data_IF_781569806929
#
_entry.id   IF_781569806929
#
_cell.length_a   1.000
_cell.length_b   1.000
_cell.length_c   1.000
_cell.angle_alpha   90.00
_cell.angle_beta   90.00
_cell.angle_gamma   90.00
#
_symmetry.space_group_name_H-M   'P 1'
#
loop_
_entity.id
_entity.type
_entity.pdbx_description
1 polymer ?
#
# COMPACT_ATOMS: atom_id res chain seq x y z
N UNK A 1 2.81 1.43 -3.53
CA UNK A 1 3.40 0.26 -3.64
C UNK A 1 2.33 -0.16 -3.09
N UNK A 2 1.28 -1.04 -3.13
CA UNK A 2 0.30 -1.77 -2.43
C UNK A 2 0.83 -3.47 -2.86
N UNK A 3 1.09 -4.31 -1.99
CA UNK A 3 0.90 -5.50 -1.83
C UNK A 3 0.70 -6.26 -0.09
N UNK A 4 0.61 -7.86 -0.39
CA UNK A 4 -0.15 -8.58 0.80
C UNK A 4 1.11 -8.68 1.84
N UNK A 5 -0.12 -8.12 2.33
CA UNK A 5 0.58 -8.69 4.05
C UNK A 5 -0.43 -9.96 4.56
N UNK A 6 0.46 -11.14 5.45
CA UNK A 6 0.14 -12.17 5.53
C UNK A 6 0.45 -12.84 6.81
N UNK A 7 -0.45 -13.53 8.03
CA UNK A 7 -0.50 -14.28 8.87
C UNK A 7 0.58 -15.20 8.74
N UNK A 8 1.91 -15.48 8.80
CA UNK A 8 2.74 -16.85 8.58
C UNK A 8 2.48 -17.46 9.63
N UNK A 9 2.27 -16.86 11.07
CA UNK A 9 1.60 -17.74 12.23
C UNK A 9 0.77 -19.11 11.87
N UNK A 10 -0.35 -18.36 10.92
CA UNK A 10 -1.66 -18.84 10.42
C UNK A 10 -1.24 -19.79 9.12
N UNK A 11 -0.37 -19.55 8.52
CA UNK A 11 0.17 -20.88 7.15
C UNK A 11 0.91 -22.09 8.43
N UNK A 12 1.65 -21.75 9.35
CA UNK A 12 2.83 -22.31 10.28
C UNK A 12 1.93 -23.28 10.25
N UNK A 13 0.48 -22.84 11.56
CA UNK A 13 -0.09 -23.73 11.80
C UNK A 13 -1.38 -24.61 11.47
N UNK A 14 -1.60 -24.16 9.90
CA UNK A 14 -2.02 -25.05 9.24
C UNK A 14 -1.21 -25.97 8.23
N UNK A 15 0.18 -26.25 8.65
CA UNK A 15 1.08 -26.19 7.59
C UNK A 15 0.78 -26.07 6.06
N UNK A 16 0.58 -24.65 5.78
CA UNK A 16 0.50 -24.66 4.67
C UNK A 16 1.65 -23.11 4.25
N UNK A 17 2.10 -23.53 2.59
CA UNK A 17 3.25 -22.31 2.19
C UNK A 17 2.70 -21.44 2.00
N UNK A 18 3.31 -19.98 2.01
CA UNK A 18 2.93 -18.50 1.43
C UNK A 18 2.69 -18.52 -0.34
N UNK A 19 1.36 -18.38 -0.27
CA UNK A 19 0.92 -18.20 -1.65
C UNK A 19 1.41 -17.56 -2.51
N UNK A 20 1.94 -17.68 -4.35
CA UNK A 20 2.57 -16.49 -4.88
C UNK A 20 1.16 -16.15 -5.93
N UNK A 21 0.35 -17.50 -6.82
CA UNK A 21 -0.59 -17.46 -7.58
C UNK A 21 -1.80 -16.89 -6.99
N UNK A 22 -2.64 -16.65 -7.69
CA UNK A 22 -4.54 -16.35 -7.28
C UNK A 22 -4.96 -17.27 -6.74
N UNK A 23 -4.73 -19.05 -7.67
CA UNK A 23 -5.82 -20.13 -7.17
C UNK A 23 -4.58 -20.30 -5.81
N UNK A 24 -3.48 -19.95 -5.01
CA UNK A 24 -3.13 -20.12 -3.91
C UNK A 24 -3.68 -19.63 -3.44
N UNK A 25 -3.09 -18.01 -3.56
CA UNK A 25 -4.06 -17.29 -2.57
C UNK A 25 -5.42 -17.27 -2.06
N UNK A 26 -6.63 -17.90 -2.91
CA UNK A 26 -7.73 -18.31 -2.61
C UNK A 26 -7.85 -19.58 -1.65
N UNK A 27 -7.09 -20.61 -1.97
CA UNK A 27 -6.97 -21.42 -1.43
C UNK A 27 -6.47 -21.53 -0.11
N UNK A 28 -5.41 -20.30 0.49
CA UNK A 28 -4.94 -19.87 1.65
C UNK A 28 -6.26 -19.10 2.63
N UNK A 29 -6.78 -18.26 1.61
CA UNK A 29 -8.07 -17.32 2.41
C UNK A 29 -9.24 -18.17 2.89
N UNK A 30 -9.00 -19.03 1.66
CA UNK A 30 -10.34 -20.39 2.09
C UNK A 30 -10.00 -21.27 3.59
N UNK A 31 -9.03 -21.16 3.64
CA UNK A 31 -8.44 -22.72 4.62
C UNK A 31 -8.24 -21.21 6.08
N UNK A 32 -7.95 -19.94 5.93
CA UNK A 32 -7.67 -19.26 6.77
C UNK A 32 -9.56 -18.71 7.80
N UNK A 33 -10.08 -18.91 6.31
CA UNK A 33 -12.21 -18.84 7.23
C UNK A 33 -12.51 -19.83 7.34
N UNK A 34 -11.45 -21.31 7.28
CA UNK A 34 -12.70 -22.18 7.58
C UNK A 34 -12.12 -23.36 8.37
N UNK A 35 -10.48 -23.40 8.83
CA UNK A 35 -9.66 -24.34 9.85
C UNK A 35 -9.31 -23.61 10.79
N UNK A 36 -9.97 -22.67 11.38
CA UNK A 36 -9.87 -22.28 12.74
C UNK A 36 -8.35 -21.64 13.04
N UNK A 37 -7.62 -20.79 12.17
CA UNK A 37 -5.74 -21.21 12.25
C UNK A 37 -5.63 -20.09 13.92
N UNK A 38 -6.08 -19.63 14.06
CA UNK A 38 -5.61 -18.96 15.45
C UNK A 38 -6.20 -19.73 16.64
N UNK A 39 -6.45 -21.21 16.00
CA UNK A 39 -6.77 -21.54 17.51
C UNK A 39 -7.97 -21.63 18.70
N UNK A 40 -8.79 -20.91 18.27
CA UNK A 40 -9.79 -20.20 19.24
C UNK A 40 -11.15 -20.80 19.44
N UNK A 41 -11.13 -22.16 18.40
CA UNK A 41 -12.43 -22.75 18.79
C UNK A 41 -13.89 -21.93 18.23
N UNK A 42 -13.47 -21.07 17.40
CA UNK A 42 -14.65 -20.09 16.92
C UNK A 42 -14.55 -19.84 15.33
N UNK A 43 -15.62 -19.72 15.14
CA UNK A 43 -15.17 -19.28 13.07
C UNK A 43 -15.72 -17.80 13.05
N UNK A 44 -14.70 -17.17 13.10
CA UNK A 44 -14.36 -16.05 13.24
C UNK A 44 -13.36 -14.85 12.50
N UNK A 45 -12.38 -15.72 11.79
CA UNK A 45 -11.86 -15.30 10.93
C UNK A 45 -11.90 -14.60 9.43
N UNK A 46 -11.43 -13.85 9.43
CA UNK A 46 -11.47 -13.32 8.08
C UNK A 46 -10.11 -13.17 6.79
N UNK A 47 -10.69 -14.01 5.69
CA UNK A 47 -9.15 -14.13 5.11
C UNK A 47 -8.66 -13.43 4.01
N UNK A 48 -9.55 -12.35 3.82
CA UNK A 48 -9.05 -11.30 3.18
C UNK A 48 -9.95 -9.71 3.49
N UNK A 49 -9.08 -9.09 4.41
CA UNK A 49 -9.58 -7.63 4.60
C UNK A 49 -9.60 -6.44 3.58
N UNK A 50 -10.87 -6.09 3.26
CA UNK A 50 -10.85 -5.18 2.43
C UNK A 50 -11.40 -3.61 3.27
N UNK A 51 -11.37 -2.63 2.55
CA UNK A 51 -11.42 -1.17 2.71
C UNK A 51 -12.28 -1.13 3.35
N UNK A 52 -12.66 -0.16 4.59
CA UNK A 52 -14.16 0.54 4.89
C UNK A 52 -14.32 1.26 4.02
N UNK A 53 -15.91 1.72 4.26
CA UNK A 53 -16.58 2.42 3.03
C UNK A 53 -16.27 1.58 1.01
N UNK A 54 -16.59 2.47 0.45
CA UNK A 54 -16.98 1.78 -0.81
C UNK A 54 -15.41 2.22 -1.99
N UNK A 55 -14.36 2.93 -0.80
CA UNK A 55 -12.97 3.02 -2.18
C UNK A 55 -12.51 1.59 -1.78
N UNK A 56 -13.06 0.27 -3.06
CA UNK A 56 -12.38 -1.38 -3.17
C UNK A 56 -10.83 -0.47 -3.97
N UNK A 57 -10.72 0.30 -4.75
CA UNK A 57 -9.68 0.40 -5.46
C UNK A 57 -9.19 2.19 -5.31
N UNK A 58 -8.19 1.73 -5.14
CA UNK A 58 -7.62 3.39 -4.58
C UNK A 58 -6.35 3.56 -5.61
N UNK A 59 -6.32 3.89 -6.82
CA UNK A 59 -5.82 4.30 -8.04
C UNK A 59 -4.40 5.08 -7.46
N UNK A 60 -4.51 5.46 -6.00
CA UNK A 60 -2.87 6.66 -5.96
C UNK A 60 -1.74 5.40 -4.68
N UNK A 61 -1.90 4.22 -4.74
CA UNK A 61 -0.85 3.31 -4.69
C UNK A 61 -0.92 3.36 -3.19
N UNK A 62 -1.31 4.11 -2.40
CA UNK A 62 -0.78 4.59 -0.98
C UNK A 62 -1.93 4.08 0.47
N UNK A 63 -3.31 3.54 -0.18
CA UNK A 63 -4.47 3.24 1.38
C UNK A 63 -3.85 1.53 1.48
N UNK A 64 -3.84 1.50 2.68
CA UNK A 64 -4.04 0.71 3.54
C UNK A 64 -5.81 -0.39 3.20
N UNK A 65 -6.14 -1.72 3.09
CA UNK A 65 -6.56 -2.23 2.53
C UNK A 65 -7.46 -2.72 1.16
N UNK A 66 -7.06 -1.49 0.27
CA UNK A 66 -6.95 -1.00 -0.97
C UNK A 66 -7.08 -3.15 -1.66
N UNK A 67 -7.86 -3.26 -2.61
CA UNK A 67 -8.16 -4.70 -2.98
C UNK A 67 -7.40 -4.34 -4.56
N UNK A 68 -6.69 -3.30 -4.81
CA UNK A 68 -5.59 -3.29 -6.28
C UNK A 68 -4.83 -4.27 -6.69
N UNK A 69 -4.07 -5.26 -5.59
CA UNK A 69 -3.32 -6.57 -6.14
C UNK A 69 -4.22 -7.23 -6.52
N UNK A 70 -5.44 -7.35 -6.38
CA UNK A 70 -6.42 -8.46 -6.52
C UNK A 70 -6.94 -8.13 -8.71
N UNK A 71 -7.15 -7.00 -8.44
CA UNK A 71 -7.10 -6.29 -9.68
C UNK A 71 -5.59 -6.11 -10.76
N UNK A 72 -4.65 -6.21 -9.95
CA UNK A 72 -3.36 -6.01 -11.19
C UNK A 72 -3.16 -7.21 -11.35
N UNK A 73 -3.63 -8.16 -10.63
CA UNK A 73 -3.66 -9.63 -10.89
C UNK A 73 -3.93 -9.60 -12.54
N UNK A 74 -5.34 -9.53 -12.96
CA UNK A 74 -5.55 -9.44 -14.25
C UNK A 74 -5.20 -8.71 -15.46
N UNK A 75 -4.39 -7.23 -15.23
CA UNK A 75 -3.84 -6.14 -16.07
C UNK A 75 -5.02 -5.15 -15.99
N UNK A 76 -5.56 -5.19 -14.59
CA UNK A 76 -6.59 -4.20 -14.45
C UNK A 76 -6.04 -3.34 -13.43
N UNK A 77 -6.33 -1.83 -14.11
CA UNK A 77 -5.80 -0.43 -12.98
C UNK A 77 -6.83 0.27 -13.12
N UNK A 78 -7.60 0.53 -12.27
CA UNK A 78 -8.96 1.15 -12.35
C UNK A 78 -8.49 2.78 -11.58
N UNK A 79 -9.05 3.48 -12.77
CA UNK A 79 -8.65 5.14 -11.71
C UNK A 79 -7.39 5.59 -12.85
N UNK A 80 -6.66 4.49 -13.51
CA UNK A 80 -5.48 4.86 -13.89
C UNK A 80 -5.88 5.66 -15.33
N UNK A 81 -5.49 6.51 -15.95
CA UNK A 81 -4.98 6.85 -17.67
C UNK A 81 -4.09 6.04 -17.91
N UNK A 82 -4.57 4.77 -18.74
CA UNK A 82 -3.43 4.24 -19.46
C UNK A 82 -3.35 4.36 -21.45
N UNK A 83 -2.05 3.88 -21.66
CA UNK A 83 -1.93 3.83 -22.99
C UNK A 83 -2.13 2.56 -23.44
N UNK A 84 -3.14 2.33 -24.63
CA UNK A 84 -3.28 0.87 -25.69
C UNK A 84 -1.95 0.64 -26.27
N UNK A 85 -2.10 -0.55 -26.70
CA UNK A 85 -0.89 -0.85 -27.87
C UNK A 85 -0.79 0.13 -29.33
N UNK A 86 -1.73 0.58 -29.35
CA UNK A 86 -1.84 2.09 -30.47
C UNK A 86 -1.26 3.49 -29.63
N UNK A 87 -1.17 3.45 -28.41
CA UNK A 87 -0.85 4.96 -27.79
C UNK A 87 -2.18 5.63 -27.52
N UNK A 88 -3.25 5.22 -27.89
CA UNK A 88 -4.31 5.71 -27.10
C UNK A 88 -4.67 5.95 -25.79
N UNK A 89 -5.40 6.96 -24.96
CA UNK A 89 -5.34 7.34 -23.79
C UNK A 89 -6.86 6.26 -23.82
N UNK A 90 -6.60 5.35 -22.81
CA UNK A 90 -7.87 4.86 -22.53
C UNK A 90 -8.12 5.11 -20.32
N UNK A 91 -9.17 4.90 -20.31
CA UNK A 91 -9.34 4.96 -18.50
C UNK A 91 -9.15 3.60 -18.01
N UNK A 92 -8.75 2.86 -17.28
CA UNK A 92 -8.29 1.54 -16.62
C UNK A 92 -9.54 1.22 -16.20
N UNK A 93 -10.87 1.82 -15.45
CA UNK A 93 -12.10 1.45 -15.17
C UNK A 93 -13.13 1.39 -15.79
N UNK A 94 -12.87 1.32 -16.87
CA UNK A 94 -13.79 0.75 -18.31
C UNK A 94 -13.24 0.17 -18.90
N UNK A 95 -12.04 -1.04 -18.86
CA UNK A 95 -11.41 -1.63 -19.28
C UNK A 95 -11.81 -3.43 -19.47
N UNK A 96 -11.93 -4.37 -20.82
CA UNK A 96 -12.42 -5.78 -19.84
C UNK A 96 -11.36 -6.82 -19.34
N UNK A 97 -10.23 -6.29 -18.84
CA UNK A 97 -9.23 -6.44 -17.66
C UNK A 97 -10.09 -6.26 -16.79
N UNK A 98 -10.63 -5.17 -15.94
CA UNK A 98 -11.30 -4.70 -14.96
C UNK A 98 -12.95 -4.96 -14.99
N UNK A 99 -13.64 -5.60 -16.05
CA UNK A 99 -14.58 -6.40 -16.00
C UNK A 99 -14.35 -7.47 -15.61
N UNK A 100 -13.53 -8.58 -16.01
CA UNK A 100 -12.79 -9.82 -15.87
C UNK A 100 -12.33 -9.83 -14.19
N UNK A 101 -11.51 -9.01 -13.68
CA UNK A 101 -11.17 -8.89 -12.03
C UNK A 101 -12.20 -8.16 -11.28
N UNK A 102 -13.22 -8.04 -11.77
CA UNK A 102 -14.63 -7.44 -10.80
C UNK A 102 -15.41 -8.46 -10.36
N UNK A 103 -15.54 -9.68 -11.95
CA UNK A 103 -16.22 -10.88 -11.58
C UNK A 103 -15.34 -11.55 -10.56
N UNK A 104 -14.21 -11.39 -10.59
CA UNK A 104 -13.25 -12.31 -9.72
C UNK A 104 -13.31 -12.15 -8.82
N UNK A 105 -13.51 -10.77 -7.94
CA UNK A 105 -13.40 -10.23 -6.72
C UNK A 105 -14.37 -10.42 -6.03
N UNK A 106 -15.79 -10.11 -6.76
CA UNK A 106 -17.23 -10.14 -6.45
C UNK A 106 -17.39 -12.06 -6.36
N UNK A 107 -16.62 -13.05 -7.09
CA UNK A 107 -16.64 -14.36 -6.56
C UNK A 107 -16.03 -14.81 -5.16
N UNK A 108 -14.67 -13.71 -5.16
CA UNK A 108 -14.45 -13.97 -3.57
C UNK A 108 -15.28 -13.79 -2.62
N UNK A 109 -15.90 -12.31 -2.51
CA UNK A 109 -16.84 -11.75 -1.59
C UNK A 109 -17.95 -12.41 -1.07
N UNK A 110 -18.56 -13.36 -2.51
CA UNK A 110 -19.59 -14.35 -2.52
C UNK A 110 -19.57 -15.71 -1.96
N UNK A 111 -18.28 -15.74 -1.75
CA UNK A 111 -17.46 -16.96 -1.38
C UNK A 111 -17.42 -16.85 0.31
N UNK A 112 -17.09 -15.44 0.66
CA UNK A 112 -17.20 -14.97 1.94
C UNK A 112 -15.06 -15.32 2.23
N UNK A 113 -14.94 -14.89 1.32
CA UNK A 113 -13.22 -14.60 1.55
C UNK A 113 -12.84 -13.74 1.71
N UNK A 114 -13.47 -12.61 1.32
CA UNK A 114 -13.40 -11.13 1.71
C UNK A 114 -14.29 -10.36 2.70
N UNK A 115 -13.79 -10.03 3.62
CA UNK A 115 -14.60 -9.42 5.08
C UNK A 115 -16.04 -8.98 4.22
N UNK A 116 -17.22 -9.90 4.52
CA UNK A 116 -18.89 -9.34 4.14
C UNK A 116 -18.87 -8.12 4.91
N UNK A 117 -18.45 -7.19 5.73
CA UNK A 117 -18.86 -6.07 6.48
C UNK A 117 -18.38 -4.88 5.95
N UNK A 118 -17.83 -5.12 5.14
CA UNK A 118 -16.93 -4.04 3.91
C UNK A 118 -17.65 -2.62 3.58
N UNK A 119 -19.02 -2.91 3.56
CA UNK A 119 -19.93 -2.23 3.36
C UNK A 119 -20.37 -1.06 4.75
N UNK A 120 -19.82 -1.77 5.91
CA UNK A 120 -20.80 -1.47 6.80
C UNK A 120 -20.06 -1.23 8.19
N UNK A 121 -18.62 -0.99 7.60
CA UNK A 121 -17.58 -0.75 8.75
C UNK A 121 -16.86 0.67 8.85
N UNK A 122 -16.84 1.26 9.90
CA UNK A 122 -16.32 2.55 9.43
C UNK A 122 -14.40 2.39 9.94
N UNK A 123 -14.24 1.70 10.17
CA UNK A 123 -12.98 1.27 9.90
C UNK A 123 -12.64 -0.46 10.37
N UNK A 124 -11.55 -0.34 8.73
CA UNK A 124 -10.98 -1.81 9.02
C UNK A 124 -9.82 -2.00 9.74
N UNK A 125 -9.37 -0.77 10.54
CA UNK A 125 -8.38 -1.19 11.45
C UNK A 125 -8.71 -2.08 12.61
N UNK A 126 -9.79 -2.09 13.17
CA UNK A 126 -10.70 -3.16 14.35
C UNK A 126 -10.59 -4.77 14.24
N UNK A 127 -11.13 -5.00 12.78
CA UNK A 127 -10.94 -6.60 12.81
C UNK A 127 -9.50 -6.67 12.95
N UNK A 128 -8.40 -6.32 12.74
CA UNK A 128 -7.30 -6.50 12.34
C UNK A 128 -6.67 -6.36 13.89
N UNK A 129 -6.77 -5.56 14.69
CA UNK A 129 -6.20 -5.00 15.81
C UNK A 129 -6.73 -6.59 16.92
N UNK A 130 -7.88 -6.82 17.03
CA UNK A 130 -8.35 -7.84 17.30
C UNK A 130 -8.10 -9.53 17.06
N UNK A 131 -7.17 -9.39 16.22
CA UNK A 131 -6.63 -10.56 15.72
C UNK A 131 -7.18 -11.50 14.25
N UNK A 132 -7.89 -11.18 14.34
CA UNK A 132 -9.29 -12.17 12.97
C UNK A 132 -8.86 -11.85 11.91
N UNK A 133 -7.68 -11.38 11.59
CA UNK A 133 -7.32 -10.97 9.97
C UNK A 133 -6.34 -11.95 9.69
N UNK A 134 -6.62 -12.77 8.20
CA UNK A 134 -5.58 -13.57 7.95
C UNK A 134 -4.15 -12.67 6.74
N UNK A 135 -5.42 -12.07 5.91
CA UNK A 135 -4.27 -11.36 4.54
C UNK A 135 -4.90 -9.97 4.97
N UNK A 136 -4.03 -9.02 4.39
CA UNK A 136 -4.37 -7.65 3.91
C UNK A 136 -3.74 -6.91 3.18
N UNK A 137 -3.92 -5.83 1.95
CA UNK A 137 -2.74 -5.40 1.66
C UNK A 137 -2.82 -3.78 1.64
N UNK A 138 -1.74 -3.21 1.97
CA UNK A 138 -0.93 -1.85 2.04
C UNK A 138 0.23 -1.99 1.37
N UNK A 139 1.09 -0.76 1.77
CA UNK A 139 1.97 -0.28 1.49
C UNK A 139 3.91 -0.65 2.19
N UNK A 140 4.52 -0.54 2.18
CA UNK A 140 5.59 -0.68 2.84
C UNK A 140 5.60 -0.89 4.21
N UNK A 141 5.20 0.47 4.41
CA UNK A 141 4.92 0.99 5.75
C UNK A 141 3.67 0.73 6.97
N UNK A 142 3.14 -0.82 6.22
CA UNK A 142 1.78 -1.27 7.52
C UNK A 142 2.68 -2.02 8.80
N UNK A 143 4.09 -1.62 8.65
CA UNK A 143 4.42 -2.00 10.00
C UNK A 143 3.84 -1.78 11.51
N UNK A 144 3.14 -0.04 11.13
CA UNK A 144 2.65 1.00 11.63
C UNK A 144 1.52 0.49 12.21
N UNK A 145 0.99 -0.47 11.12
CA UNK A 145 -0.76 -0.69 11.50
C UNK A 145 -0.64 -1.87 12.39
N UNK A 146 0.21 -3.24 11.72
CA UNK A 146 0.36 -4.29 12.83
C UNK A 146 0.85 -4.23 13.90
N UNK A 147 1.50 -3.66 14.30
CA UNK A 147 2.27 -3.45 15.12
C UNK A 147 2.13 -3.73 16.33
N UNK A 148 0.44 -3.36 17.14
CA UNK A 148 -0.41 -3.67 18.09
C UNK A 148 -0.47 -5.29 17.82
N UNK A 149 -0.65 -5.43 17.30
CA UNK A 149 -1.26 -7.37 16.58
C UNK A 149 0.05 -7.97 17.20
N UNK A 150 1.52 -7.83 16.55
CA UNK A 150 2.61 -8.03 17.18
C UNK A 150 2.84 -8.31 18.70
N UNK A 151 2.80 -7.33 19.38
CA UNK A 151 3.02 -6.74 20.40
C UNK A 151 2.18 -7.71 21.61
N UNK A 152 0.46 -7.74 20.94
CA UNK A 152 -0.10 -8.30 21.98
C UNK A 152 -1.15 -9.51 21.60
N UNK A 153 -0.21 -10.01 20.71
CA UNK A 153 -0.78 -11.41 20.00
C UNK A 153 0.20 -12.00 19.47
N UNK A 154 1.55 -11.83 19.31
CA UNK A 154 2.89 -12.64 18.84
C UNK A 154 2.63 -12.74 17.53
N UNK A 155 2.02 -11.84 16.81
CA UNK A 155 1.31 -12.11 15.77
C UNK A 155 2.74 -12.22 14.26
N UNK A 156 2.82 -13.40 13.81
CA UNK A 156 4.13 -13.32 12.54
C UNK A 156 3.89 -12.55 11.64
N UNK A 157 3.80 -11.70 10.90
CA UNK A 157 3.21 -10.81 9.47
C UNK A 157 4.48 -10.93 8.51
N UNK A 158 3.98 -11.56 7.74
CA UNK A 158 5.02 -11.23 6.37
C UNK A 158 4.63 -10.03 5.29
N UNK A 159 5.58 -10.19 4.29
CA UNK A 159 4.79 -8.95 3.06
C UNK A 159 5.37 -10.10 1.95
N UNK A 160 4.64 -10.23 1.06
CA UNK A 160 4.59 -10.87 -0.19
C UNK A 160 3.93 -10.12 -1.41
N UNK A 161 4.80 -10.20 -2.56
CA UNK A 161 4.12 -9.94 -3.93
C UNK A 161 3.04 -11.15 -4.33
N UNK A 162 2.08 -10.69 -4.08
CA UNK A 162 0.79 -11.93 -4.23
C UNK A 162 -0.02 -10.97 -4.06
N UNK A 163 -1.49 -11.62 -5.45
CA UNK A 163 -1.22 -12.46 -6.21
C UNK A 163 -0.37 -12.24 -7.63
N UNK A 164 0.20 -13.09 -8.20
CA UNK A 164 1.04 -12.73 -9.37
C UNK A 164 -0.35 -12.87 -10.32
N UNK A 165 0.29 -12.03 -11.45
CA UNK A 165 -0.37 -12.10 -12.84
C UNK A 165 0.42 -13.45 -13.38
N UNK A 166 -0.80 -13.89 -14.38
CA UNK A 166 -0.67 -15.07 -15.71
C UNK A 166 0.44 -15.34 -16.24
N UNK A 167 1.19 -14.41 -15.97
CA UNK A 167 2.81 -14.41 -17.05
C UNK A 167 4.00 -14.71 -15.68
N UNK A 168 3.20 -15.01 -14.29
CA UNK A 168 4.47 -15.03 -13.01
C UNK A 168 4.97 -13.54 -12.51
N UNK A 169 4.44 -12.24 -12.95
CA UNK A 169 4.97 -11.34 -12.32
C UNK A 169 3.74 -10.41 -11.56
N UNK A 170 4.32 -9.48 -10.70
CA UNK A 170 3.80 -8.65 -10.05
C UNK A 170 3.57 -7.21 -10.13
N UNK A 171 2.48 -7.09 -10.93
CA UNK A 171 1.94 -5.57 -11.07
C UNK A 171 1.29 -4.85 -10.27
N UNK A 172 2.30 -3.79 -9.86
CA UNK A 172 1.88 -2.78 -8.71
C UNK A 172 1.55 -1.49 -9.40
N UNK A 173 0.29 -0.39 -8.68
CA UNK A 173 0.21 0.95 -8.93
C UNK A 173 0.70 1.58 -8.70
N UNK A 174 1.36 2.57 -9.17
CA UNK A 174 2.35 3.81 -8.54
C UNK A 174 1.50 4.72 -8.43
N UNK A 175 2.34 5.66 -7.13
CA UNK A 175 1.74 6.73 -6.76
C UNK A 175 2.19 7.69 -7.97
N UNK A 176 1.30 9.13 -8.40
CA UNK A 176 1.79 10.63 -8.96
C UNK A 176 3.06 10.75 -7.91
N UNK A 177 4.14 11.43 -9.03
CA UNK A 177 5.06 11.66 -8.56
C UNK A 177 5.01 12.99 -7.40
N UNK A 178 4.14 13.47 -7.21
CA UNK A 178 3.86 14.57 -6.24
C UNK A 178 2.46 14.42 -6.49
N UNK A 179 2.12 14.51 -4.95
CA UNK A 179 0.90 14.73 -4.39
C UNK A 179 0.14 16.28 -3.67
N UNK A 180 1.48 17.08 -3.75
CA UNK A 180 1.15 18.27 -2.80
C UNK A 180 1.96 19.80 -3.05
N UNK A 181 1.32 20.72 -3.41
CA UNK A 181 1.73 22.04 -4.30
C UNK A 181 1.65 22.61 -3.01
N UNK A 182 3.09 23.07 -3.21
CA UNK A 182 3.10 24.77 -2.19
C UNK A 182 2.60 25.88 -2.88
N UNK A 183 1.45 26.39 -3.07
CA UNK A 183 0.98 27.85 -3.72
C UNK A 183 1.15 28.79 -3.32
N UNK A 184 1.36 30.09 -3.57
CA UNK A 184 1.70 31.81 -3.04
C UNK A 184 0.52 31.69 -3.64
N UNK A 185 -0.29 32.98 -2.75
CA UNK A 185 -1.58 33.92 -3.74
C UNK A 185 -0.69 34.47 -4.77
N UNK A 186 -1.28 35.51 -5.71
CA UNK A 186 -1.12 36.43 -6.66
C UNK A 186 -0.79 37.63 -5.68
N UNK A 187 -1.94 37.76 -4.45
CA UNK A 187 -1.67 39.00 -3.74
C UNK A 187 -0.48 38.96 -2.63
N UNK A 188 0.22 37.80 -2.62
CA UNK A 188 1.06 37.73 -1.43
C UNK A 188 2.61 38.76 -1.80
N UNK A 189 2.87 39.62 -0.65
CA UNK A 189 3.57 40.86 -1.06
C UNK A 189 5.04 40.13 -0.95
N UNK A 190 5.50 38.80 -0.24
CA UNK A 190 6.64 38.02 0.07
C UNK A 190 6.44 36.83 -0.82
N UNK A 191 5.87 36.39 -1.67
CA UNK A 191 5.93 35.00 -2.66
C UNK A 191 7.30 33.89 -1.96
N UNK A 192 8.89 34.47 -2.11
CA UNK A 192 9.81 33.83 -2.01
C UNK A 192 10.04 33.04 0.05
N UNK A 193 9.08 33.39 0.37
CA UNK A 193 9.26 33.48 2.30
C UNK A 193 8.83 31.98 1.96
N UNK A 194 7.84 31.40 1.17
CA UNK A 194 7.68 30.10 1.20
C UNK A 194 8.83 28.87 1.21
N UNK A 195 9.59 29.49 -0.15
CA UNK A 195 10.77 28.85 -0.52
C UNK A 195 11.77 28.79 0.49
N UNK A 196 12.15 30.27 1.20
CA UNK A 196 13.08 30.07 2.59
C UNK A 196 12.65 29.20 3.60
N UNK A 197 11.37 29.37 3.40
CA UNK A 197 10.74 28.42 4.70
C UNK A 197 11.17 26.64 4.42
N UNK A 198 10.93 26.28 3.38
CA UNK A 198 11.06 24.94 2.66
C UNK A 198 12.94 24.98 2.96
N UNK A 199 13.41 25.56 2.24
CA UNK A 199 15.03 25.54 2.14
C UNK A 199 15.63 25.46 3.70
N UNK A 200 15.03 26.14 5.31
CA UNK A 200 15.26 26.50 6.17
C UNK A 200 14.99 24.74 6.37
N UNK A 201 13.56 23.85 6.40
CA UNK A 201 13.61 22.97 7.13
C UNK A 201 14.03 21.97 6.33
N UNK A 202 14.48 21.91 5.22
CA UNK A 202 15.49 21.07 4.95
C UNK A 202 16.40 20.76 5.59
N UNK A 203 17.50 21.87 5.47
CA UNK A 203 18.32 21.90 6.42
C UNK A 203 18.72 22.37 7.64
N UNK A 204 17.71 22.44 8.75
CA UNK A 204 17.47 21.73 9.54
C UNK A 204 17.19 20.56 10.03
N UNK A 205 16.29 19.69 8.61
CA UNK A 205 16.66 18.35 9.31
C UNK A 205 17.65 17.70 8.90
N UNK A 206 18.34 18.09 7.65
CA UNK A 206 19.66 17.71 7.47
C UNK A 206 21.12 17.78 8.60
N UNK A 207 20.57 18.63 9.48
CA UNK A 207 21.99 19.18 10.99
C UNK A 207 21.14 17.80 11.22
N UNK A 208 20.32 17.46 11.76
CA UNK A 208 19.94 16.21 12.40
C UNK A 208 20.21 15.20 12.49
N UNK A 209 20.49 14.53 11.28
CA UNK A 209 20.85 13.33 10.63
C UNK A 209 22.37 13.03 11.01
N UNK A 210 22.49 11.79 11.58
CA UNK A 210 23.72 11.46 12.24
C UNK A 210 23.82 11.72 13.31
N UNK A 211 22.89 12.34 14.14
CA UNK A 211 23.04 12.64 15.85
C UNK A 211 22.52 11.76 16.50
N UNK A 212 21.63 11.03 15.89
CA UNK A 212 20.85 9.72 16.42
C UNK A 212 19.48 10.43 17.11
N UNK A 213 19.05 11.46 16.88
CA UNK A 213 17.78 12.76 17.26
C UNK A 213 16.64 11.36 16.99
N UNK A 214 15.74 10.61 17.07
CA UNK A 214 14.98 10.17 16.85
C UNK A 214 13.64 11.53 16.61
N UNK A 215 14.14 12.17 16.42
CA UNK A 215 12.87 13.77 16.68
C UNK A 215 13.10 14.25 15.54
N UNK A 216 14.01 13.44 14.71
CA UNK A 216 14.61 14.92 13.44
C UNK A 216 13.00 14.30 12.26
N UNK A 217 11.86 13.40 12.24
CA UNK A 217 10.81 13.09 11.52
C UNK A 217 9.74 13.70 12.55
N UNK A 218 9.61 14.19 13.57
CA UNK A 218 8.83 15.16 14.12
C UNK A 218 8.41 16.57 13.59
N UNK A 219 9.71 17.62 12.94
CA UNK A 219 9.48 18.59 12.20
C UNK A 219 9.30 18.30 10.63
N UNK A 220 9.85 17.47 10.21
CA UNK A 220 9.74 17.01 8.47
C UNK A 220 7.84 15.57 7.91
N UNK A 221 7.19 15.86 8.94
CA UNK A 221 6.33 14.94 8.90
C UNK A 221 5.10 15.15 9.32
N UNK A 222 4.81 16.51 10.17
CA UNK A 222 4.16 16.67 11.24
C UNK A 222 3.14 17.65 10.29
N UNK A 223 1.61 17.07 10.04
CA UNK A 223 0.47 17.96 9.37
C UNK A 223 -0.06 18.87 10.11
N UNK A 224 0.71 19.53 11.34
CA UNK A 224 0.57 20.54 11.96
C UNK A 224 1.28 21.81 11.76
N UNK A 225 2.32 21.89 10.83
CA UNK A 225 3.30 22.88 9.80
C UNK A 225 2.34 23.34 8.64
N UNK A 226 2.21 24.68 8.36
CA UNK A 226 1.98 25.30 7.44
C UNK A 226 2.24 24.92 6.23
N UNK A 227 3.52 24.59 6.19
CA UNK A 227 4.12 23.78 4.81
C UNK A 227 4.90 22.47 5.39
N UNK A 228 4.18 21.70 5.21
CA UNK A 228 4.03 20.07 5.04
C UNK A 228 5.03 19.30 4.10
N UNK A 229 5.81 19.27 4.22
CA UNK A 229 7.46 19.01 3.62
C UNK A 229 7.83 17.44 4.21
N UNK A 230 8.10 16.50 3.42
CA UNK A 230 8.39 15.32 3.68
C UNK A 230 9.78 15.30 3.21
N UNK A 231 10.86 15.58 3.48
CA UNK A 231 12.62 15.39 2.67
C UNK A 231 12.92 13.69 2.88
N UNK A 232 13.02 12.71 2.10
CA UNK A 232 14.08 11.86 2.47
C UNK A 232 14.52 11.64 1.50
N UNK A 233 16.07 10.81 1.31
CA UNK A 233 16.39 9.93 0.29
C UNK A 233 15.47 9.41 -0.72
N UNK A 234 15.03 9.28 -1.82
CA UNK A 234 14.44 8.25 -2.77
C UNK A 234 14.87 6.86 -2.13
N UNK A 235 15.81 6.25 -2.27
CA UNK A 235 16.02 4.88 -1.54
C UNK A 235 16.28 4.79 -0.10
N UNK A 236 15.84 5.69 0.91
CA UNK A 236 16.04 5.74 2.22
C UNK A 236 15.66 4.06 2.86
N UNK A 237 14.39 3.89 2.36
CA UNK A 237 13.97 2.36 2.49
C UNK A 237 14.66 1.42 2.61
N UNK A 238 15.10 1.08 1.29
CA UNK A 238 15.84 0.24 0.78
C UNK A 238 17.34 0.08 1.02
N UNK A 239 18.02 1.39 1.20
CA UNK A 239 19.26 1.30 1.64
C UNK A 239 19.26 1.27 3.23
N UNK A 240 18.61 1.61 4.24
CA UNK A 240 18.29 1.24 5.45
C UNK A 240 17.68 -0.75 5.42
N UNK A 241 17.26 -1.11 4.56
CA UNK A 241 17.19 -2.29 4.54
C UNK A 241 18.03 -3.17 4.44
N UNK A 242 19.11 -2.80 3.74
CA UNK A 242 20.32 -3.55 3.24
C UNK A 242 21.24 -3.43 4.34
N UNK A 243 21.26 -2.03 5.05
CA UNK A 243 22.31 -1.82 6.30
C UNK A 243 21.46 -2.66 6.98
N UNK A 244 20.50 -3.15 7.88
CA UNK A 244 20.22 -3.61 8.85
C UNK A 244 20.36 -5.01 8.31
N UNK A 245 20.22 -5.67 7.36
CA UNK A 245 20.89 -6.85 6.99
C UNK A 245 22.13 -7.24 7.05
N UNK A 246 23.43 -6.67 6.50
CA UNK A 246 24.52 -6.68 6.82
C UNK A 246 25.07 -6.48 8.08
N UNK A 247 24.43 -5.57 8.71
CA UNK A 247 24.59 -5.37 10.46
C UNK A 247 23.95 -7.00 11.41
N UNK A 248 22.75 -7.19 10.99
CA UNK A 248 22.32 -8.51 11.56
C UNK A 248 23.29 -9.71 11.27
N UNK A 249 24.06 -10.14 10.07
CA UNK A 249 24.84 -10.76 9.94
C UNK A 249 26.11 -10.71 9.77
N UNK A 250 26.65 -9.95 10.58
CA UNK A 250 28.05 -9.33 11.03
C UNK A 250 28.90 -9.00 10.57
N UNK A 251 28.45 -8.71 9.07
CA UNK A 251 29.37 -8.13 8.21
C UNK A 251 29.57 -6.73 8.49
N UNK A 252 29.00 -5.58 9.00
CA UNK A 252 29.40 -4.40 9.21
C UNK A 252 29.10 -4.42 10.67
N UNK A 253 29.92 -3.35 10.88
CA UNK A 253 29.79 -2.57 12.21
C UNK A 253 29.03 -0.85 12.44
N UNK A 254 28.55 -0.69 13.70
CA UNK A 254 28.03 0.80 13.56
C UNK A 254 29.23 1.72 12.94
N UNK A 255 30.34 1.96 13.12
CA UNK A 255 31.12 2.75 12.81
C UNK A 255 31.47 2.59 11.56
N UNK A 256 31.53 1.38 10.81
CA UNK A 256 31.32 1.50 9.45
C UNK A 256 30.41 2.47 8.66
N UNK A 257 28.66 2.79 9.26
CA UNK A 257 27.98 3.28 8.18
C UNK A 257 28.02 5.00 8.73
N UNK A 258 27.94 5.81 7.11
CA UNK A 258 27.61 6.96 7.05
C UNK A 258 25.90 7.25 7.45
N UNK A 259 26.08 7.80 8.75
CA UNK A 259 24.56 8.32 8.81
C UNK A 259 23.54 9.36 8.81
N UNK A 260 25.33 10.06 7.89
CA UNK A 260 24.75 11.66 7.59
C UNK A 260 23.49 11.80 6.23
N UNK A 261 23.33 10.45 5.63
CA UNK A 261 22.35 10.80 4.89
C UNK A 261 21.21 10.34 4.89
N UNK A 262 21.16 9.44 5.85
CA UNK A 262 19.85 8.62 6.34
C UNK A 262 19.39 8.86 7.61
N UNK A 263 17.95 9.76 8.12
CA UNK A 263 18.44 10.75 9.05
C UNK A 263 18.13 9.81 10.13
N UNK A 264 16.94 7.97 9.90
CA UNK A 264 16.69 7.37 10.92
C UNK A 264 17.00 6.04 10.96
N UNK A 265 18.36 5.91 10.15
CA UNK A 265 19.04 4.60 10.11
C UNK A 265 19.94 4.54 11.00
N UNK A 266 20.26 5.44 11.54
CA UNK A 266 21.24 5.09 13.18
C UNK A 266 20.12 4.67 14.17
N UNK A 267 18.89 5.00 14.47
CA UNK A 267 18.12 4.89 15.43
C UNK A 267 17.42 3.27 14.32
N UNK A 268 17.41 2.86 13.85
CA UNK A 268 16.61 1.49 13.14
C UNK A 268 17.73 0.50 13.95
N UNK A 269 19.16 0.53 13.39
CA UNK A 269 20.42 0.34 13.83
C UNK A 269 20.70 -0.20 15.23
N UNK A 270 20.16 0.94 16.18
CA UNK A 270 20.74 0.82 17.79
C UNK A 270 19.54 -0.27 18.18
N UNK A 271 18.11 0.02 17.40
CA UNK A 271 17.12 -0.77 17.88
C UNK A 271 17.14 -2.03 17.30
N UNK A 272 17.38 -2.32 16.47
CA UNK A 272 17.43 -3.72 15.68
C UNK A 272 18.36 -4.92 16.47
N UNK A 273 19.24 -4.33 17.36
CA UNK A 273 20.15 -4.60 18.12
C UNK A 273 19.21 -5.62 19.46
N UNK A 274 18.58 -4.60 20.08
CA UNK A 274 17.48 -4.72 21.06
C UNK A 274 16.61 -5.96 21.13
N UNK A 275 16.27 -6.35 19.96
CA UNK A 275 15.37 -7.06 19.35
C UNK A 275 16.16 -8.68 18.91
N UNK A 276 17.58 -8.33 18.80
CA UNK A 276 18.12 -9.63 18.93
C UNK A 276 18.30 -11.04 19.76
N UNK A 277 17.41 -11.74 19.08
CA UNK A 277 17.05 -13.03 18.87
C UNK A 277 18.09 -13.86 17.55
N UNK A 278 18.78 -14.91 18.10
CA UNK A 278 19.70 -15.98 17.20
C UNK A 278 18.55 -16.88 16.86
N UNK A 279 18.65 -17.41 15.98
CA UNK A 279 19.62 -16.97 14.29
C UNK A 279 18.47 -16.03 13.85
N UNK A 280 19.00 -15.14 12.94
CA UNK A 280 18.69 -14.13 11.81
C UNK A 280 19.00 -14.25 10.40
N UNK A 281 18.31 -15.51 10.11
CA UNK A 281 18.47 -15.61 8.59
C UNK A 281 16.95 -15.37 8.38
N UNK A 282 16.27 -14.58 8.75
CA UNK A 282 14.76 -14.46 8.69
C UNK A 282 14.29 -13.84 9.47
N UNK A 283 13.48 -12.71 9.40
CA UNK A 283 13.13 -11.50 10.22
C UNK A 283 11.64 -12.22 10.73
N UNK A 284 11.45 -13.36 11.28
CA UNK A 284 9.94 -13.51 11.49
C UNK A 284 9.84 -13.56 12.94
N UNK A 285 8.62 -13.47 13.53
CA UNK A 285 8.59 -13.12 15.16
C UNK A 285 8.71 -14.19 16.26
N UNK A 286 8.81 -15.22 15.31
CA UNK A 286 9.40 -16.52 16.35
C UNK A 286 10.68 -16.33 16.80
N UNK A 287 11.76 -15.25 16.25
CA UNK A 287 12.73 -15.24 16.90
C UNK A 287 13.24 -14.18 17.82
N UNK A 288 11.83 -13.38 17.83
CA UNK A 288 11.80 -12.27 18.45
C UNK A 288 11.68 -12.76 20.04
N UNK A 289 12.64 -12.06 20.64
CA UNK A 289 12.50 -12.28 22.53
C UNK A 289 11.54 -10.74 22.91
N UNK A 290 10.49 -11.35 23.05
CA UNK A 290 9.03 -9.54 23.52
C UNK A 290 9.03 -9.63 25.56
N UNK A 291 9.95 -11.02 26.30
CA UNK A 291 10.04 -10.57 27.57
C UNK A 291 10.97 -9.49 27.75
N UNK A 292 11.84 -9.20 27.09
CA UNK A 292 12.46 -8.18 27.89
C UNK A 292 12.67 -6.81 26.74
N UNK A 293 11.91 -6.83 26.03
CA UNK A 293 12.06 -5.57 24.59
C UNK A 293 11.59 -4.55 25.88
N UNK A 294 12.47 -3.54 25.89
CA UNK A 294 12.24 -2.10 26.59
C UNK A 294 12.58 -1.37 24.90
N UNK A 295 11.39 -1.42 24.22
CA UNK A 295 11.29 -0.38 22.93
C UNK A 295 9.85 0.08 22.70
N UNK A 296 10.20 1.52 22.60
CA UNK A 296 8.65 2.15 21.90
C UNK A 296 8.64 1.42 20.90
N UNK A 297 6.86 1.74 20.91
CA UNK A 297 6.29 0.87 19.65
C UNK A 297 6.66 1.43 18.79
N UNK A 298 6.84 2.75 18.64
CA UNK A 298 7.01 3.22 16.86
C UNK A 298 8.03 2.82 16.60
N UNK A 299 9.21 2.53 17.17
CA UNK A 299 10.47 1.56 16.60
C UNK A 299 10.61 0.30 16.13
N UNK A 300 10.01 -0.37 16.92
CA UNK A 300 9.19 -1.43 16.47
C UNK A 300 8.43 -1.90 14.69
N UNK A 301 7.67 -0.74 15.03
CA UNK A 301 6.73 -0.94 13.84
C UNK A 301 7.73 -0.14 12.46
N UNK A 302 8.17 0.54 12.95
CA UNK A 302 9.18 1.12 11.79
C UNK A 302 10.23 0.24 11.29
N UNK A 303 11.07 -0.73 12.09
CA UNK A 303 11.75 -2.26 11.90
C UNK A 303 10.76 -3.14 11.05
N UNK A 304 9.77 -3.46 11.66
CA UNK A 304 8.76 -4.40 10.69
C UNK A 304 8.62 -3.50 9.47
N UNK A 305 7.88 -2.16 9.32
CA UNK A 305 7.91 -1.65 8.09
C UNK A 305 9.40 -1.65 7.02
N UNK A 306 10.43 -1.86 7.93
CA UNK A 306 11.75 -1.77 6.61
C UNK A 306 12.05 -3.17 6.70
N UNK A 307 12.02 -4.29 7.42
CA UNK A 307 12.28 -5.44 7.09
C UNK A 307 11.75 -6.43 6.85
N UNK A 308 10.15 -6.28 7.50
CA UNK A 308 9.16 -7.27 6.59
C UNK A 308 8.43 -6.33 5.46
N UNK A 309 8.06 -5.40 5.48
CA UNK A 309 6.89 -4.70 4.79
C UNK A 309 8.18 -3.85 3.62
N UNK A 310 9.41 -3.67 3.16
CA UNK A 310 10.58 -3.48 1.82
C UNK A 310 10.83 -4.70 1.45
N UNK A 311 11.38 -6.02 2.30
CA UNK A 311 11.56 -7.11 1.83
C UNK A 311 11.58 -7.50 0.58
N UNK A 312 10.10 -7.56 0.17
CA UNK A 312 9.61 -7.80 -1.61
C UNK A 312 10.08 -6.50 -2.24
N UNK A 313 10.54 -5.22 -2.05
CA UNK A 313 10.63 -4.33 -2.83
C UNK A 313 12.08 -4.54 -3.35
N UNK A 314 12.60 -4.92 -2.32
CA UNK A 314 14.02 -5.29 -2.59
C UNK A 314 14.87 -6.32 -3.11
N UNK A 315 14.09 -7.65 -2.62
CA UNK A 315 14.30 -8.91 -3.18
C UNK A 315 13.60 -9.56 -4.09
N UNK A 316 12.43 -8.92 -4.70
CA UNK A 316 11.71 -9.32 -6.20
C UNK A 316 11.66 -8.86 -7.03
N UNK A 317 11.66 -8.86 -7.89
CA UNK A 317 11.63 -8.32 -9.43
C UNK A 317 9.28 -7.87 -9.68
N UNK A 318 9.25 -6.39 -9.66
CA UNK A 318 7.99 -6.32 -10.04
C UNK A 318 7.92 -4.98 -10.91
N UNK A 319 6.65 -4.60 -11.96
CA UNK A 319 6.72 -4.07 -12.81
C UNK A 319 5.69 -3.03 -12.43
N UNK A 320 6.29 -1.73 -12.55
CA UNK A 320 5.31 -0.53 -12.05
C UNK A 320 4.41 -0.09 -13.15
N UNK A 321 3.59 0.48 -12.70
CA UNK A 321 2.17 0.71 -13.64
C UNK A 321 2.37 2.30 -13.06
N UNK A 322 2.34 3.01 -13.99
CA UNK A 322 1.82 4.57 -14.02
C UNK A 322 0.91 4.79 -14.52
N UNK A 323 0.00 6.19 -14.24
CA UNK A 323 -0.80 6.65 -14.87
C UNK A 323 -0.02 7.37 -16.16
N UNK A 324 -0.43 7.82 -16.85
CA UNK A 324 -0.59 8.36 -18.56
C UNK A 324 -0.74 9.78 -18.13
N UNK A 325 -1.56 10.48 -17.06
CA UNK A 325 -2.26 11.56 -17.25
C UNK A 325 -2.49 11.64 -15.43
N UNK A 326 -2.14 12.93 -14.99
CA UNK A 326 -2.45 12.91 -13.31
C UNK A 326 -2.59 14.31 -13.49
N UNK A 327 -3.26 14.91 -14.63
CA UNK A 327 -3.80 16.39 -14.54
C UNK A 327 -5.35 16.22 -14.55
N UNK A 328 -5.91 17.65 -14.57
CA UNK A 328 -7.14 17.72 -14.37
C UNK A 328 -7.93 18.72 -15.68
N UNK A 329 -9.00 17.82 -16.64
CA UNK A 329 -9.68 18.65 -18.18
C UNK A 329 -10.55 19.54 -17.34
N UNK A 330 -10.80 20.17 -18.51
CA UNK A 330 -11.79 21.45 -18.05
C UNK A 330 -13.19 20.41 -18.04
N UNK A 331 -13.41 19.60 -18.61
CA UNK A 331 -14.03 18.71 -18.59
C UNK A 331 -14.35 18.08 -17.17
N UNK A 332 -13.41 17.69 -16.73
CA UNK A 332 -13.28 16.99 -15.57
C UNK A 332 -13.92 17.56 -14.37
N UNK A 333 -13.76 19.21 -14.67
CA UNK A 333 -13.98 20.68 -13.55
C UNK A 333 -15.44 20.21 -13.21
N UNK A 334 -16.66 19.72 -14.04
CA UNK A 334 -18.46 19.94 -13.75
C UNK A 334 -18.88 18.19 -13.96
N UNK A 335 -17.98 17.47 -14.76
CA UNK A 335 -18.28 16.25 -14.46
C UNK A 335 -17.73 14.87 -13.70
N UNK A 336 -16.44 15.14 -13.50
CA UNK A 336 -15.47 14.46 -13.05
C UNK A 336 -16.01 13.67 -11.71
N UNK A 337 -16.55 14.30 -10.91
CA UNK A 337 -17.80 13.55 -9.46
C UNK A 337 -18.88 13.30 -9.77
N UNK A 338 -19.00 13.06 -10.94
CA UNK A 338 -20.36 12.26 -11.21
C UNK A 338 -19.68 10.96 -11.55
N UNK A 339 -19.15 11.03 -12.73
CA UNK A 339 -18.49 9.53 -12.87
C UNK A 339 -17.42 8.86 -12.08
N UNK A 340 -16.83 9.33 -11.32
CA UNK A 340 -16.39 8.76 -10.17
C UNK A 340 -17.47 7.95 -9.31
N UNK A 341 -18.26 8.22 -8.85
CA UNK A 341 -19.83 7.96 -7.96
C UNK A 341 -20.24 7.37 -8.72
N UNK A 342 -20.26 7.00 -10.32
CA UNK A 342 -20.94 6.16 -10.99
C UNK A 342 -20.31 4.81 -10.83
N UNK A 343 -18.86 5.19 -11.09
CA UNK A 343 -18.16 4.28 -10.91
C UNK A 343 -17.95 3.52 -9.72
N UNK A 344 -17.62 3.91 -8.56
CA UNK A 344 -18.02 3.35 -7.04
C UNK A 344 -18.77 3.13 -6.56
N UNK A 345 -20.43 3.35 -7.42
CA UNK A 345 -21.50 2.94 -7.13
C UNK A 345 -21.80 1.35 -7.76
N UNK A 346 -21.26 1.41 -8.72
CA UNK A 346 -21.52 0.29 -9.61
C UNK A 346 -20.44 -1.09 -9.51
N UNK A 347 -19.16 -0.44 -9.16
CA UNK A 347 -18.30 -1.73 -8.56
C UNK A 347 -18.69 -2.20 -7.19
N UNK A 348 -18.98 -1.18 -6.26
CA UNK A 348 -19.73 -1.89 -4.75
C UNK A 348 -21.01 -2.63 -5.01
N UNK A 349 -22.03 -2.30 -6.43
CA UNK A 349 -23.27 -3.20 -6.36
C UNK A 349 -22.34 -4.34 -7.14
N UNK A 350 -21.08 -4.11 -7.95
CA UNK A 350 -20.75 -5.87 -8.54
C UNK A 350 -20.30 -6.40 -7.42
N UNK A 351 -19.29 -6.02 -6.67
CA UNK A 351 -18.49 -6.90 -5.92
C UNK A 351 -19.37 -7.62 -4.30
N UNK A 352 -20.15 -6.97 -3.92
CA UNK A 352 -21.21 -7.22 -3.00
C UNK A 352 -22.12 -7.80 -3.68
N UNK A 353 -22.74 -8.72 -4.81
CA UNK A 353 -23.70 -9.21 -5.21
C UNK A 353 -25.01 -8.32 -5.96
N UNK A 354 -25.05 -7.36 -5.31
CA UNK A 354 -26.24 -6.51 -5.47
C UNK A 354 -26.35 -6.28 -7.25
N UNK A 355 -25.62 -6.48 -7.67
CA UNK A 355 -25.85 -6.25 -9.66
C UNK A 355 -24.66 -7.83 -9.69
N UNK A 356 -25.34 -8.20 -11.12
CA UNK A 356 -24.29 -9.07 -11.57
C UNK A 356 -23.39 -8.38 -12.44
N UNK A 357 -22.45 -8.92 -13.27
CA UNK A 357 -21.25 -8.29 -13.78
C UNK A 357 -22.08 -7.44 -15.58
N UNK A 358 -22.77 -7.87 -15.63
CA UNK A 358 -23.70 -7.36 -16.72
C UNK A 358 -23.94 -5.27 -16.68
N UNK A 359 -23.88 -5.37 -15.36
CA UNK A 359 -23.66 -3.79 -14.71
C UNK A 359 -23.02 -3.02 -15.51
N UNK A 360 -21.89 -4.04 -15.10
CA UNK A 360 -20.26 -3.31 -15.53
C UNK A 360 -20.61 -2.78 -16.92
N UNK A 361 -21.28 -3.43 -18.44
CA UNK A 361 -21.14 -3.33 -19.55
C UNK A 361 -21.87 -1.87 -19.58
N UNK A 362 -23.25 -1.63 -19.03
CA UNK A 362 -23.97 -0.88 -18.54
C UNK A 362 -23.31 0.43 -18.15
N UNK A 363 -22.61 0.25 -17.18
CA UNK A 363 -21.78 1.23 -17.08
C UNK A 363 -20.80 1.69 -17.49
N UNK A 364 -20.49 1.32 -18.13
CA UNK A 364 -19.15 2.07 -19.32
C UNK A 364 -19.81 2.85 -20.41
N UNK A 365 -20.89 2.47 -21.08
CA UNK A 365 -22.21 2.86 -21.80
C UNK A 365 -22.47 4.42 -21.22
N UNK A 366 -23.06 4.24 -19.90
CA UNK A 366 -23.27 5.65 -19.63
C UNK A 366 -22.14 6.48 -18.74
N UNK A 367 -20.97 6.02 -18.37
CA UNK A 367 -19.93 6.61 -18.11
C UNK A 367 -19.32 7.22 -19.41
N UNK A 368 -19.23 6.91 -20.74
CA UNK A 368 -18.55 7.50 -21.72
C UNK A 368 -19.96 8.46 -21.94
N UNK A 369 -21.03 7.98 -22.17
CA UNK A 369 -22.29 8.99 -22.20
C UNK A 369 -22.02 10.24 -21.69
N UNK A 370 -21.96 10.16 -20.29
CA UNK A 370 -21.88 11.30 -19.23
C UNK A 370 -20.29 11.93 -19.37
N UNK A 371 -19.85 12.19 -20.30
CA UNK A 371 -18.52 12.64 -20.27
C UNK A 371 -17.69 12.13 -20.52
N UNK A 372 -17.74 10.82 -19.73
CA UNK A 372 -15.73 10.35 -20.16
C UNK A 372 -15.19 10.29 -21.58
N UNK A 373 -15.84 10.19 -22.69
CA UNK A 373 -15.35 10.27 -23.92
C UNK A 373 -15.10 11.46 -23.84
N UNK A 374 -15.70 12.78 -24.22
CA UNK A 374 -14.84 13.77 -23.86
C UNK A 374 -13.74 14.11 -23.10
N UNK A 375 -13.74 13.84 -21.56
CA UNK A 375 -12.30 13.96 -20.94
C UNK A 375 -10.88 13.10 -22.14
N UNK A 376 -11.48 11.89 -22.08
CA UNK A 376 -10.55 10.70 -22.61
C UNK A 376 -9.97 11.52 -23.88
N UNK A 377 -10.47 12.24 -25.22
CA UNK A 377 -10.30 12.86 -25.91
C UNK A 377 -9.50 14.33 -25.28
N UNK A 378 -10.00 15.00 -24.29
CA UNK A 378 -8.79 16.40 -23.67
C UNK A 378 -7.56 15.67 -23.42
N UNK A 379 -7.52 14.35 -22.72
CA UNK A 379 -6.11 13.82 -21.85
C UNK A 379 -5.56 13.63 -23.06
N UNK A 380 -5.93 12.53 -24.27
CA UNK A 380 -5.52 12.93 -25.51
C UNK A 380 -4.70 13.88 -26.42
N UNK A 381 -6.21 15.02 -26.31
CA UNK A 381 -4.89 15.80 -26.75
C UNK A 381 -3.71 16.63 -26.10
N UNK A 382 -4.00 16.84 -24.96
CA UNK A 382 -2.89 17.12 -24.05
C UNK A 382 -1.73 16.22 -23.95
N UNK A 383 -1.66 15.02 -23.84
CA UNK A 383 -0.82 14.09 -23.95
C UNK A 383 -0.05 13.96 -25.71
N UNK A 384 -0.69 13.94 -26.69
CA UNK A 384 0.30 14.40 -27.75
C UNK A 384 0.76 15.86 -27.70
N UNK A 385 0.54 16.79 -27.08
CA UNK A 385 1.30 17.87 -26.93
C UNK A 385 2.31 18.08 -25.95
N UNK A 386 2.70 16.99 -25.54
CA UNK A 386 3.69 16.93 -24.71
C UNK A 386 4.88 16.30 -25.31
N UNK A 387 4.30 15.69 -26.52
CA UNK A 387 5.82 14.66 -27.03
C UNK A 387 6.27 15.38 -28.38
#
# INVERSE_FOLDING_TARGET
DVYKRQRQDWLDNLGLEAPRTWDEMVAVAEAFVKEDPDGNGENDTIGILGPANSDYVNGNGGNRYGLDPLFSAFQSYPKYWLKDDSGNIVYGSITDETRTALEKVAGLYADGLIDTEILVRNDSTEPLLSGKVGIFFGPWWCGYTVGDTILAQEADWQAYFTPLAEDGKFYTHMAEPTSKYVVASKECKNPEAAFKIINYLIEYQQSWMGEGNGNAGALGTSDFYPLYNVYDNADEIEVSYDCLKKYLAGEIEMDDVDFSTHKLLRNDMETITKLKNEPYDDFSMKYWNFENMDLAKSNLSRLVSIMVGDAPLVNEEYVPIYSSYDGRTKTMDSKWSNLTKLEEETFAKIITGKAGIEAFDSFVEEWKASGGDEITKEIQDEVDMQQ
#
